data_IF_060920297444
#
_entry.id   IF_060920297444
#
_cell.length_a   1.000
_cell.length_b   1.000
_cell.length_c   1.000
_cell.angle_alpha   90.00
_cell.angle_beta   90.00
_cell.angle_gamma   90.00
#
_symmetry.space_group_name_H-M   'P 1'
#
loop_
_entity.id
_entity.type
_entity.pdbx_description
1 polymer ?
#
# COMPACT_ATOMS: atom_id res chain seq x y z
N UNK A 1 9.90 12.40 3.27
CA UNK A 1 10.09 11.03 4.75
C UNK A 1 8.32 10.77 5.11
N UNK A 2 8.06 9.55 4.79
CA UNK A 2 6.90 8.99 5.22
C UNK A 2 7.10 8.00 5.94
N UNK A 3 6.62 8.04 7.10
CA UNK A 3 6.33 7.37 8.16
C UNK A 3 4.67 6.19 8.65
N UNK A 4 4.84 5.09 8.84
CA UNK A 4 3.33 4.12 9.23
C UNK A 4 2.67 4.87 10.95
N UNK A 5 1.44 5.45 10.76
CA UNK A 5 0.61 6.12 12.02
C UNK A 5 -0.11 4.55 12.45
N UNK A 6 -0.81 5.21 13.52
CA UNK A 6 -1.15 4.01 14.58
C UNK A 6 -2.25 3.04 13.42
N UNK A 7 -3.11 3.62 12.46
CA UNK A 7 -3.61 3.15 11.14
C UNK A 7 -3.59 2.49 10.05
N UNK A 8 -1.98 2.16 10.26
CA UNK A 8 -1.80 1.39 9.24
C UNK A 8 -1.59 2.46 7.54
N UNK A 9 -1.35 3.73 8.08
CA UNK A 9 -2.25 4.57 6.81
C UNK A 9 -0.24 5.27 6.57
N UNK A 10 0.34 5.35 5.16
CA UNK A 10 1.73 6.12 5.36
C UNK A 10 1.14 8.03 5.90
N UNK A 11 2.05 8.43 6.84
CA UNK A 11 1.73 10.18 6.70
C UNK A 11 3.38 10.39 6.33
N UNK A 12 3.25 11.59 5.85
CA UNK A 12 4.36 12.45 5.16
C UNK A 12 4.77 13.20 7.16
N UNK A 13 6.08 13.11 7.37
CA UNK A 13 6.70 13.64 8.38
C UNK A 13 7.88 14.40 7.96
N UNK A 14 8.21 14.13 6.62
CA UNK A 14 8.65 15.60 6.48
C UNK A 14 8.99 15.64 4.69
N UNK A 15 9.15 17.09 4.50
CA UNK A 15 9.21 17.46 2.88
C UNK A 15 10.30 18.72 2.87
N UNK A 16 11.34 17.80 1.34
CA UNK A 16 12.65 18.12 1.64
C UNK A 16 11.90 19.11 0.10
N UNK A 17 12.23 20.45 -0.01
CA UNK A 17 12.63 20.97 -1.24
C UNK A 17 14.06 21.39 -1.30
N UNK A 18 14.67 20.95 -1.95
CA UNK A 18 16.27 21.27 -2.38
C UNK A 18 16.22 21.76 -3.79
N UNK A 19 17.23 22.78 -4.10
CA UNK A 19 17.43 23.15 -5.14
C UNK A 19 18.79 22.26 -5.76
N UNK A 20 19.67 21.67 -5.69
CA UNK A 20 20.29 20.80 -6.01
C UNK A 20 20.31 19.63 -4.89
N UNK A 21 20.84 18.08 -5.54
CA UNK A 21 20.49 16.84 -4.65
C UNK A 21 22.28 16.53 -4.89
N UNK A 22 22.66 17.20 -3.73
CA UNK A 22 24.01 17.07 -3.03
C UNK A 22 23.73 16.24 -1.93
N UNK A 23 25.04 15.91 -1.25
CA UNK A 23 25.21 14.72 -0.25
C UNK A 23 24.72 15.78 1.00
N UNK A 24 25.51 17.07 1.29
CA UNK A 24 25.76 18.01 2.02
C UNK A 24 23.92 17.97 2.00
N UNK A 25 22.87 18.49 1.20
CA UNK A 25 21.62 18.91 1.14
C UNK A 25 20.99 17.78 2.22
N UNK A 26 21.22 16.81 1.68
CA UNK A 26 20.59 15.61 1.95
C UNK A 26 20.89 15.52 3.65
N UNK A 27 22.21 15.63 4.28
CA UNK A 27 22.62 15.63 5.71
C UNK A 27 21.90 16.33 6.67
N UNK A 28 21.47 17.63 5.95
CA UNK A 28 20.74 19.16 6.43
C UNK A 28 19.44 18.82 6.18
N UNK A 29 18.69 17.53 5.34
CA UNK A 29 17.41 17.32 5.48
C UNK A 29 17.16 16.31 6.76
N UNK A 30 18.31 15.89 7.30
CA UNK A 30 18.30 14.54 8.33
C UNK A 30 18.45 15.54 9.42
N UNK A 31 19.02 16.66 9.26
CA UNK A 31 19.64 17.29 11.01
C UNK A 31 18.07 18.02 10.79
N UNK A 32 16.96 18.73 10.17
CA UNK A 32 15.84 19.28 10.38
C UNK A 32 14.95 17.91 10.57
N UNK A 33 15.01 16.91 10.04
CA UNK A 33 13.86 16.19 10.87
C UNK A 33 14.25 16.02 12.23
N UNK A 34 15.56 15.57 12.62
CA UNK A 34 15.87 15.58 14.01
C UNK A 34 15.69 16.44 15.19
N UNK A 35 15.46 18.00 14.48
CA UNK A 35 15.45 19.09 15.48
C UNK A 35 14.18 19.30 15.39
N UNK A 36 12.92 18.74 14.29
CA UNK A 36 11.16 18.60 14.01
C UNK A 36 10.63 17.75 14.71
N UNK A 37 11.40 16.83 15.39
CA UNK A 37 10.90 15.18 15.73
C UNK A 37 11.32 14.50 16.96
N UNK A 38 11.59 15.08 18.16
CA UNK A 38 12.01 14.75 19.91
C UNK A 38 12.46 13.21 19.78
N UNK A 39 11.26 12.34 19.23
CA UNK A 39 11.73 10.76 19.52
C UNK A 39 12.20 10.34 18.09
N UNK A 40 12.97 11.60 17.26
CA UNK A 40 13.59 10.63 16.52
C UNK A 40 14.65 9.58 16.68
N UNK A 41 14.80 9.45 17.71
CA UNK A 41 15.76 8.53 18.13
C UNK A 41 15.35 6.97 17.85
N UNK A 42 13.76 6.70 18.06
CA UNK A 42 12.74 5.72 18.33
C UNK A 42 12.74 5.08 16.83
N UNK A 43 13.36 5.86 15.83
CA UNK A 43 13.45 4.94 14.43
C UNK A 43 14.57 3.69 13.99
N UNK A 44 13.74 2.61 13.84
CA UNK A 44 14.12 1.50 13.59
C UNK A 44 14.70 1.20 12.53
N UNK A 45 13.92 1.52 11.74
CA UNK A 45 14.01 0.87 10.27
C UNK A 45 13.53 2.18 9.37
N UNK A 46 14.82 2.30 7.97
CA UNK A 46 14.11 3.10 7.39
C UNK A 46 14.57 2.45 5.88
N UNK A 47 13.68 2.53 4.79
CA UNK A 47 13.52 1.75 3.87
C UNK A 47 13.82 2.71 2.52
N UNK A 48 14.80 2.42 1.96
CA UNK A 48 15.46 3.44 0.58
C UNK A 48 15.63 2.50 -0.44
N UNK A 49 15.72 3.53 -1.76
CA UNK A 49 16.18 2.64 -2.98
C UNK A 49 18.05 3.04 -2.89
N UNK A 50 18.09 2.14 -4.16
CA UNK A 50 20.02 1.86 -3.81
C UNK A 50 20.88 2.86 -4.23
N UNK A 51 20.81 4.22 -3.40
CA UNK A 51 21.53 4.80 -3.91
C UNK A 51 22.67 5.23 -2.41
N UNK A 52 23.61 4.77 -2.55
CA UNK A 52 24.67 4.14 -1.80
C UNK A 52 25.44 5.20 -0.84
N UNK A 53 24.87 7.37 -1.36
CA UNK A 53 25.42 8.32 -0.63
C UNK A 53 24.42 8.93 -0.10
N UNK A 54 23.08 8.22 -0.09
CA UNK A 54 21.76 8.50 0.83
C UNK A 54 22.13 7.70 1.67
N UNK A 55 22.12 6.23 1.86
CA UNK A 55 22.59 4.96 2.62
C UNK A 55 23.50 5.54 3.44
N UNK A 56 24.82 5.85 2.80
CA UNK A 56 26.04 6.00 3.76
C UNK A 56 25.18 7.53 5.08
N UNK A 57 24.85 8.11 4.43
CA UNK A 57 24.08 9.03 5.45
C UNK A 57 23.37 9.17 5.94
N UNK A 58 22.43 8.17 5.89
CA UNK A 58 21.36 7.97 7.02
C UNK A 58 21.75 7.00 7.95
N UNK A 59 22.85 6.22 7.92
CA UNK A 59 23.67 5.13 9.01
C UNK A 59 24.11 5.84 9.57
N UNK A 60 25.00 7.14 9.24
CA UNK A 60 25.65 8.21 10.16
C UNK A 60 24.66 9.12 10.51
N UNK A 61 23.62 9.42 10.24
CA UNK A 61 22.19 10.44 11.34
C UNK A 61 21.57 9.65 11.60
N UNK A 62 21.15 7.93 11.39
CA UNK A 62 20.18 7.23 11.99
C UNK A 62 20.82 5.84 12.89
N UNK A 63 22.09 5.92 13.49
CA UNK A 63 22.78 5.03 13.95
C UNK A 63 22.15 3.56 14.61
N UNK A 64 20.75 3.80 15.13
CA UNK A 64 20.04 2.82 15.71
C UNK A 64 19.18 2.60 15.04
N UNK A 65 19.16 2.68 13.38
CA UNK A 65 17.93 1.99 12.61
C UNK A 65 18.64 0.98 11.87
N UNK A 66 18.33 0.33 11.32
CA UNK A 66 18.58 -0.54 10.13
C UNK A 66 17.97 -0.22 9.19
N UNK A 67 18.90 -0.08 7.82
CA UNK A 67 19.04 0.48 6.56
C UNK A 67 18.37 -0.69 5.61
N UNK A 68 17.08 -0.39 4.81
CA UNK A 68 16.60 -1.69 3.93
C UNK A 68 16.70 -1.09 2.77
N UNK A 69 16.61 -1.82 1.70
CA UNK A 69 16.00 -1.21 0.30
C UNK A 69 14.82 -1.73 0.04
N UNK A 70 14.05 -1.23 -0.53
CA UNK A 70 13.10 -1.06 -1.61
C UNK A 70 13.10 -2.46 -1.99
N UNK A 71 12.49 -3.57 -1.93
CA UNK A 71 11.99 -4.53 -2.39
C UNK A 71 11.43 -4.70 -4.12
N UNK A 72 10.94 -4.36 -4.17
CA UNK A 72 10.07 -3.48 -5.39
C UNK A 72 11.36 -2.98 -6.18
N UNK A 73 12.01 -1.85 -5.96
CA UNK A 73 13.49 -1.29 -6.77
C UNK A 73 14.61 -2.50 -7.04
N UNK A 74 14.94 -3.24 -6.16
CA UNK A 74 15.82 -4.49 -5.97
C UNK A 74 15.47 -5.32 -7.39
N UNK A 75 14.42 -5.17 -6.85
CA UNK A 75 14.07 -6.60 -8.74
C UNK A 75 13.84 -5.58 -9.53
N UNK A 76 13.70 -4.54 -9.78
CA UNK A 76 13.09 -3.63 -10.77
C UNK A 76 14.32 -3.30 -11.40
N UNK A 77 15.49 -2.70 -10.69
CA UNK A 77 16.66 -2.54 -11.05
C UNK A 77 17.59 -3.63 -11.33
N UNK A 78 17.90 -4.51 -10.82
CA UNK A 78 18.18 -6.02 -11.37
C UNK A 78 17.90 -6.48 -12.53
N UNK A 79 16.67 -6.54 -12.59
CA UNK A 79 15.61 -6.73 -13.91
C UNK A 79 15.96 -5.77 -15.01
N UNK A 80 15.80 -4.73 -14.60
CA UNK A 80 16.03 -3.50 -15.97
C UNK A 80 17.37 -3.62 -16.69
N UNK A 81 18.66 -3.64 -15.33
CA UNK A 81 20.06 -3.50 -15.66
C UNK A 81 20.49 -5.00 -16.36
N UNK A 82 20.01 -5.62 -16.01
CA UNK A 82 20.50 -7.15 -16.87
C UNK A 82 19.81 -7.13 -18.12
N UNK A 83 18.70 -6.45 -18.38
CA UNK A 83 18.10 -6.81 -19.69
C UNK A 83 18.32 -5.23 -20.62
N UNK A 84 18.71 -4.06 -20.24
CA UNK A 84 18.92 -2.88 -21.03
C UNK A 84 20.31 -2.93 -21.08
N UNK A 85 21.57 -3.46 -20.36
CA UNK A 85 22.68 -3.31 -20.36
C UNK A 85 23.85 -4.26 -21.25
N UNK A 86 24.08 -3.43 -22.17
CA UNK A 86 25.42 -4.13 -23.39
C UNK A 86 26.46 -4.71 -22.54
N UNK A 87 26.55 -3.98 -21.57
CA UNK A 87 27.69 -4.53 -20.28
C UNK A 87 28.31 -5.37 -20.00
N UNK A 88 27.28 -6.59 -20.19
CA UNK A 88 27.02 -7.95 -19.37
C UNK A 88 27.02 -8.87 -20.12
N UNK A 89 26.93 -8.35 -21.51
CA UNK A 89 26.65 -9.31 -22.96
C UNK A 89 24.75 -9.10 -22.91
N UNK A 90 24.18 -9.71 -23.95
CA UNK A 90 22.69 -10.07 -24.04
C UNK A 90 22.61 -11.35 -23.88
N UNK A 91 21.59 -11.25 -22.72
CA UNK A 91 21.39 -13.06 -22.76
C UNK A 91 19.65 -13.03 -23.63
N UNK A 92 19.88 -14.34 -24.05
CA UNK A 92 18.12 -14.65 -25.05
C UNK A 92 16.86 -14.46 -23.71
N UNK A 93 15.76 -14.14 -24.30
CA UNK A 93 14.57 -14.00 -23.35
C UNK A 93 14.39 -14.99 -22.65
N UNK A 94 14.93 -15.82 -22.83
CA UNK A 94 14.26 -17.13 -21.57
C UNK A 94 14.92 -17.25 -20.58
N UNK A 95 16.77 -16.44 -20.83
CA UNK A 95 17.58 -16.53 -19.70
C UNK A 95 17.17 -15.23 -18.74
N UNK A 96 16.73 -14.41 -19.53
CA UNK A 96 16.08 -13.26 -18.79
C UNK A 96 15.10 -13.29 -17.68
N UNK A 97 14.19 -14.28 -18.73
CA UNK A 97 13.10 -14.68 -17.69
C UNK A 97 13.30 -15.57 -16.49
N UNK A 98 14.30 -16.16 -16.65
CA UNK A 98 14.83 -17.04 -15.46
C UNK A 98 15.74 -16.23 -14.27
N UNK A 99 16.30 -15.42 -14.88
CA UNK A 99 17.09 -14.42 -14.32
C UNK A 99 16.36 -13.62 -13.29
N UNK A 100 14.99 -13.22 -14.05
CA UNK A 100 14.16 -12.63 -13.34
C UNK A 100 13.26 -13.33 -12.31
N UNK A 101 12.92 -14.72 -12.05
CA UNK A 101 12.51 -15.92 -11.41
C UNK A 101 13.43 -15.42 -10.21
N UNK A 102 14.52 -15.70 -10.44
CA UNK A 102 15.48 -16.07 -9.21
C UNK A 102 16.15 -14.95 -8.51
N UNK A 103 16.02 -13.80 -9.12
CA UNK A 103 15.89 -12.52 -8.67
C UNK A 103 15.04 -12.07 -7.83
N UNK A 104 13.86 -12.87 -8.07
CA UNK A 104 12.61 -12.60 -7.10
C UNK A 104 12.39 -13.62 -5.63
N UNK A 105 13.16 -14.66 -6.55
CA UNK A 105 13.27 -15.54 -5.30
C UNK A 105 14.14 -15.46 -4.53
N UNK A 106 15.34 -15.08 -4.91
CA UNK A 106 16.56 -14.50 -3.52
C UNK A 106 15.93 -13.15 -2.86
N UNK A 107 15.04 -12.32 -3.58
CA UNK A 107 14.85 -11.05 -2.63
C UNK A 107 13.63 -11.87 -1.38
N UNK A 108 12.54 -12.69 -1.43
CA UNK A 108 11.82 -13.50 -0.95
C UNK A 108 12.11 -14.56 -0.24
N UNK A 109 13.23 -15.14 -0.13
CA UNK A 109 13.93 -16.16 0.28
C UNK A 109 13.88 -15.87 1.66
N UNK A 110 12.96 -16.82 2.12
CA UNK A 110 13.09 -17.05 3.68
C UNK A 110 14.06 -17.21 4.65
N UNK A 111 15.02 -17.89 4.47
CA UNK A 111 16.18 -18.33 4.92
C UNK A 111 17.58 -18.32 4.21
N UNK A 112 18.68 -18.10 5.11
CA UNK A 112 19.97 -17.82 4.12
C UNK A 112 20.32 -19.13 3.21
N UNK A 113 19.96 -20.27 3.50
CA UNK A 113 19.88 -21.54 2.93
C UNK A 113 19.26 -21.25 1.19
N UNK A 114 18.20 -21.07 1.58
CA UNK A 114 17.64 -20.76 0.21
C UNK A 114 17.73 -19.68 -0.77
N UNK A 115 18.32 -18.58 0.17
CA UNK A 115 19.03 -17.43 -0.67
C UNK A 115 19.94 -17.71 -1.46
N UNK A 116 21.03 -18.73 -0.75
CA UNK A 116 22.06 -19.61 -0.97
C UNK A 116 22.02 -20.17 -2.24
N UNK A 117 20.81 -21.30 -2.22
CA UNK A 117 20.17 -21.96 -3.28
C UNK A 117 20.22 -21.24 -4.57
N UNK A 118 18.95 -20.20 -4.63
CA UNK A 118 19.01 -18.81 -5.84
C UNK A 118 20.00 -18.51 -6.09
N UNK A 119 20.59 -17.87 -5.18
CA UNK A 119 21.80 -17.24 -5.18
C UNK A 119 22.90 -17.76 -6.88
N UNK A 120 23.24 -19.45 -6.43
CA UNK A 120 23.94 -20.41 -7.10
C UNK A 120 23.24 -20.70 -8.04
N UNK A 121 21.83 -20.91 -8.73
CA UNK A 121 20.76 -20.72 -9.78
C UNK A 121 21.25 -19.32 -10.45
N UNK A 122 21.50 -18.09 -9.66
CA UNK A 122 21.54 -16.92 -10.55
C UNK A 122 22.88 -17.19 -11.34
N UNK A 123 24.21 -17.26 -9.99
CA UNK A 123 25.41 -17.52 -10.55
C UNK A 123 25.52 -18.59 -12.17
N UNK A 124 24.94 -19.30 -11.84
CA UNK A 124 25.38 -20.18 -13.44
C UNK A 124 24.37 -19.95 -14.61
N UNK A 125 23.50 -18.87 -14.21
CA UNK A 125 23.09 -17.95 -15.52
C UNK A 125 23.84 -16.88 -15.56
N UNK A 126 24.08 -16.49 -14.75
CA UNK A 126 25.20 -15.43 -15.25
C UNK A 126 26.51 -15.63 -15.57
N UNK A 127 27.26 -16.70 -15.24
CA UNK A 127 28.27 -17.10 -15.94
C UNK A 127 28.29 -17.96 -17.17
N UNK A 128 27.34 -17.95 -17.95
CA UNK A 128 26.79 -18.75 -19.10
C UNK A 128 27.72 -17.68 -20.30
N UNK A 129 28.43 -18.47 -21.36
CA UNK A 129 29.46 -18.42 -22.35
C UNK A 129 30.44 -18.13 -21.73
N UNK A 130 31.47 -17.89 -20.43
CA UNK A 130 32.61 -17.61 -19.89
C UNK A 130 32.44 -16.31 -19.70
N UNK A 131 31.51 -15.60 -19.01
CA UNK A 131 31.11 -14.53 -19.17
C UNK A 131 31.11 -14.36 -17.39
N UNK A 132 31.55 -13.58 -16.71
CA UNK A 132 31.81 -13.32 -15.75
C UNK A 132 31.65 -11.87 -15.10
N UNK A 133 31.32 -10.78 -15.85
CA UNK A 133 31.27 -8.94 -15.59
C UNK A 133 30.00 -8.81 -15.05
N UNK A 134 28.80 -9.85 -15.03
CA UNK A 134 27.19 -9.74 -14.62
C UNK A 134 27.57 -10.40 -12.72
N UNK A 135 28.32 -11.43 -12.79
CA UNK A 135 28.78 -12.33 -11.57
C UNK A 135 29.24 -11.54 -10.66
N UNK A 136 30.17 -10.96 -11.10
CA UNK A 136 31.46 -10.02 -10.18
C UNK A 136 30.63 -8.75 -9.77
N UNK A 137 30.33 -8.13 -10.97
CA UNK A 137 29.02 -7.26 -10.36
C UNK A 137 28.18 -7.46 -9.05
N UNK A 138 27.33 -8.22 -9.40
CA UNK A 138 26.28 -8.75 -8.31
C UNK A 138 26.62 -9.21 -7.14
N UNK A 139 28.20 -10.30 -7.01
CA UNK A 139 28.45 -9.98 -6.12
C UNK A 139 28.83 -8.69 -5.33
N UNK A 140 29.83 -8.06 -5.67
CA UNK A 140 30.39 -7.06 -5.19
C UNK A 140 29.01 -5.79 -4.54
N UNK A 141 27.96 -5.71 -5.57
CA UNK A 141 27.15 -4.37 -5.46
C UNK A 141 25.49 -4.60 -4.64
N UNK A 142 25.53 -6.37 -4.78
CA UNK A 142 24.02 -6.72 -4.22
C UNK A 142 24.16 -7.92 -2.98
N UNK A 143 25.27 -8.94 -3.67
CA UNK A 143 25.56 -9.73 -2.35
C UNK A 143 26.66 -9.41 -0.83
N UNK A 144 27.16 -8.70 -0.90
CA UNK A 144 28.07 -7.91 0.25
C UNK A 144 26.68 -6.97 0.63
N UNK A 145 25.48 -6.78 0.25
CA UNK A 145 24.69 -5.97 0.85
C UNK A 145 23.32 -6.79 1.71
N UNK A 146 23.20 -8.18 1.13
CA UNK A 146 22.27 -8.67 0.87
C UNK A 146 21.07 -9.13 2.34
N UNK A 147 21.70 -8.67 3.45
CA UNK A 147 20.91 -8.29 4.67
C UNK A 147 19.83 -7.25 4.66
N UNK A 148 20.48 -6.83 3.52
CA UNK A 148 19.45 -5.03 3.33
C UNK A 148 18.47 -5.21 2.52
N UNK A 149 18.36 -6.19 1.66
CA UNK A 149 17.27 -6.71 0.21
C UNK A 149 16.75 -8.12 0.78
N UNK A 150 17.11 -9.00 1.45
CA UNK A 150 16.63 -10.18 1.22
C UNK A 150 15.76 -10.37 2.55
N UNK A 151 14.68 -11.09 2.17
CA UNK A 151 13.99 -11.80 3.18
C UNK A 151 13.92 -12.09 4.77
N UNK A 152 15.22 -12.87 4.54
CA UNK A 152 15.34 -13.61 5.58
C UNK A 152 16.49 -12.85 6.75
N UNK A 153 16.41 -12.19 6.98
CA UNK A 153 17.38 -10.78 7.49
C UNK A 153 16.49 -10.22 7.81
N UNK A 154 15.05 -9.80 7.82
CA UNK A 154 14.20 -9.10 7.88
C UNK A 154 12.92 -9.55 8.89
N UNK A 155 12.84 -10.81 8.61
CA UNK A 155 11.88 -11.49 9.45
C UNK A 155 11.76 -11.25 10.94
N UNK A 156 13.33 -11.06 11.41
CA UNK A 156 12.79 -10.03 12.75
C UNK A 156 12.58 -9.04 13.30
N UNK A 157 12.54 -7.90 12.40
CA UNK A 157 12.69 -6.44 12.50
C UNK A 157 11.19 -5.73 12.34
N UNK A 158 11.31 -4.83 13.52
CA UNK A 158 9.50 -4.36 13.34
C UNK A 158 9.61 -3.11 12.09
N UNK A 159 9.44 -3.70 10.82
CA UNK A 159 8.99 -3.36 9.49
C UNK A 159 7.31 -3.20 9.43
N UNK A 160 6.60 -3.59 10.22
CA UNK A 160 5.45 -3.91 10.10
C UNK A 160 4.34 -3.74 8.84
N UNK A 161 5.51 -4.61 8.19
CA UNK A 161 4.86 -5.18 7.11
C UNK A 161 4.96 -4.81 5.60
N UNK A 162 6.08 -3.34 5.97
CA UNK A 162 6.83 -2.92 4.94
C UNK A 162 7.71 -3.79 4.78
N UNK A 163 8.28 -3.35 2.98
CA UNK A 163 9.09 -4.19 2.29
C UNK A 163 9.45 -3.03 1.51
N UNK A 164 8.50 -2.12 1.01
CA UNK A 164 8.70 -1.27 -0.28
C UNK A 164 8.52 0.46 0.24
N UNK A 165 9.15 1.07 -0.67
CA UNK A 165 9.11 2.72 -0.55
C UNK A 165 7.56 3.01 -1.15
N UNK A 166 6.50 2.15 -1.25
CA UNK A 166 5.25 2.13 -1.73
C UNK A 166 4.29 3.63 -1.51
N UNK A 167 4.60 3.68 -0.43
CA UNK A 167 4.07 4.61 0.15
C UNK A 167 4.05 6.62 0.23
N UNK A 168 5.39 5.98 0.24
CA UNK A 168 6.46 7.50 -0.77
C UNK A 168 6.09 7.74 -2.23
N UNK A 169 6.18 6.54 -2.81
CA UNK A 169 5.99 6.97 -4.25
C UNK A 169 4.55 7.59 -4.83
N UNK A 170 3.84 6.80 -3.69
CA UNK A 170 1.90 7.11 -3.68
C UNK A 170 2.04 8.44 -3.45
N UNK A 171 2.72 8.63 -2.03
CA UNK A 171 2.27 10.10 -1.96
C UNK A 171 2.62 11.42 -2.59
N UNK A 172 4.27 11.08 -3.43
CA UNK A 172 4.63 11.99 -4.54
C UNK A 172 3.55 12.07 -5.74
N UNK A 173 3.37 10.77 -6.05
CA UNK A 173 2.57 10.13 -7.67
C UNK A 173 1.27 11.48 -7.53
N UNK A 174 0.41 11.36 -6.20
CA UNK A 174 -0.67 12.56 -6.00
C UNK A 174 -0.08 13.80 -5.83
N UNK A 175 0.93 13.79 -4.87
CA UNK A 175 1.44 15.45 -4.83
C UNK A 175 2.11 15.77 -6.37
N UNK A 176 3.00 15.26 -7.16
CA UNK A 176 2.94 15.48 -8.62
C UNK A 176 1.82 15.85 -9.88
N UNK A 177 0.46 15.31 -9.29
CA UNK A 177 -0.77 15.45 -9.97
C UNK A 177 -1.18 17.07 -9.86
N UNK A 178 -0.89 17.21 -8.35
CA UNK A 178 -1.30 18.70 -8.22
C UNK A 178 0.13 20.03 -8.56
N UNK A 179 1.38 19.08 -8.56
CA UNK A 179 2.48 20.04 -9.54
C UNK A 179 2.99 19.99 -10.29
N UNK A 180 1.87 20.88 -11.35
CA UNK A 180 2.11 20.69 -12.86
C UNK A 180 3.51 21.43 -13.72
N UNK A 181 3.99 20.92 -14.93
CA UNK A 181 5.41 21.53 -14.54
C UNK A 181 6.33 22.56 -14.81
N UNK A 182 5.32 23.68 -14.34
CA UNK A 182 6.18 25.01 -14.07
C UNK A 182 5.77 25.88 -12.75
N UNK A 183 5.73 25.26 -12.03
CA UNK A 183 5.39 25.88 -10.44
C UNK A 183 6.88 26.45 -10.54
N UNK A 184 6.15 27.82 -9.76
CA UNK A 184 7.87 28.50 -9.02
C UNK A 184 8.02 27.43 -7.73
N UNK A 185 8.98 27.77 -6.52
CA UNK A 185 9.76 27.39 -5.32
C UNK A 185 8.03 27.47 -4.42
N UNK A 186 8.00 29.41 -4.46
CA UNK A 186 6.56 29.37 -3.81
C UNK A 186 5.24 28.96 -3.76
N UNK A 187 4.75 28.49 -5.08
CA UNK A 187 3.85 28.15 -5.59
C UNK A 187 3.71 26.28 -4.58
N UNK A 188 5.14 25.72 -5.59
CA UNK A 188 5.01 24.55 -4.67
C UNK A 188 4.82 24.26 -3.37
N UNK A 189 5.25 25.31 -2.54
CA UNK A 189 5.13 25.50 -0.95
C UNK A 189 3.71 25.58 -0.71
N UNK A 190 3.41 26.39 -1.70
CA UNK A 190 1.49 26.90 -1.56
C UNK A 190 0.81 25.69 -1.10
N UNK A 191 0.79 24.54 -2.25
CA UNK A 191 0.30 23.45 -2.69
C UNK A 191 0.81 22.43 -1.69
N UNK A 192 2.32 22.14 -1.20
CA UNK A 192 2.29 21.57 -0.06
C UNK A 192 1.51 21.34 0.80
N UNK A 193 1.71 22.56 1.75
CA UNK A 193 1.08 23.28 2.29
C UNK A 193 -0.15 22.78 2.85
N UNK A 194 -0.83 23.27 1.32
CA UNK A 194 -2.38 23.17 1.40
C UNK A 194 -3.09 21.09 1.81
N UNK A 195 -1.93 20.71 0.76
CA UNK A 195 -2.09 19.21 1.22
C UNK A 195 -1.69 18.61 2.19
N UNK A 196 -0.38 19.07 2.77
CA UNK A 196 -0.24 18.71 4.26
C UNK A 196 -1.27 19.17 5.37
N UNK A 197 -1.96 20.14 4.92
CA UNK A 197 -3.57 20.64 6.34
C UNK A 197 -4.58 19.70 6.14
N UNK A 198 -4.40 19.25 4.76
CA UNK A 198 -5.60 18.22 4.58
C UNK A 198 -5.21 17.00 4.93
N UNK A 199 -3.92 16.67 4.98
CA UNK A 199 -3.75 15.27 5.54
C UNK A 199 -3.38 15.59 7.18
N UNK A 200 -3.50 16.29 7.79
CA UNK A 200 -3.66 17.15 9.22
C UNK A 200 -4.80 16.74 9.39
N UNK A 201 -5.61 17.35 9.10
CA UNK A 201 -7.37 17.75 8.69
C UNK A 201 -7.74 16.53 9.30
N UNK A 202 -7.57 15.23 8.39
CA UNK A 202 -7.76 13.72 7.75
C UNK A 202 -7.33 13.13 8.98
N UNK A 203 -6.25 13.03 9.61
CA UNK A 203 -5.43 12.24 10.77
C UNK A 203 -6.41 12.73 12.39
N UNK A 204 -6.46 14.00 12.72
CA UNK A 204 -7.14 15.19 13.59
C UNK A 204 -8.38 14.02 13.88
N UNK A 205 -9.41 14.14 12.49
CA UNK A 205 -10.43 13.80 12.58
C UNK A 205 -10.59 12.36 13.23
N UNK A 206 -9.60 11.35 12.93
CA UNK A 206 -9.92 9.86 12.71
C UNK A 206 -9.20 10.05 14.76
N UNK A 207 -8.10 10.77 15.28
CA UNK A 207 -7.51 10.90 16.05
C UNK A 207 -8.52 11.63 17.46
N UNK A 208 -9.23 12.59 17.37
CA UNK A 208 -10.16 13.06 17.84
C UNK A 208 -11.59 12.30 18.13
N UNK A 209 -11.91 11.69 17.26
CA UNK A 209 -13.19 11.12 17.20
C UNK A 209 -13.50 10.22 19.02
N UNK A 210 -14.68 10.67 19.46
CA UNK A 210 -14.99 10.81 20.77
C UNK A 210 -15.48 9.44 20.68
N UNK A 211 -15.36 8.56 21.64
CA UNK A 211 -16.08 7.06 22.26
C UNK A 211 -15.44 6.39 21.41
N UNK A 212 -15.82 4.91 22.65
CA UNK A 212 -15.45 3.89 22.34
C UNK A 212 -16.07 3.06 21.00
N UNK A 213 -14.53 2.71 20.55
CA UNK A 213 -15.48 1.69 19.08
C UNK A 213 -15.58 0.14 19.44
N UNK A 214 -17.05 -0.52 19.29
CA UNK A 214 -17.14 -1.45 19.58
C UNK A 214 -17.85 -2.54 17.79
N UNK A 215 -17.51 -4.11 18.01
CA UNK A 215 -17.56 -4.72 16.81
C UNK A 215 -18.20 -5.35 17.42
N UNK A 216 -19.89 -5.59 17.06
CA UNK A 216 -20.78 -6.90 16.98
C UNK A 216 -20.05 -8.37 16.93
N UNK A 217 -19.42 -8.46 15.80
CA UNK A 217 -18.70 -9.49 15.33
C UNK A 217 -17.87 -9.84 16.32
N UNK A 218 -17.29 -9.09 17.01
CA UNK A 218 -15.93 -9.40 17.95
C UNK A 218 -16.75 -9.63 19.73
N UNK A 219 -15.73 -10.87 19.88
CA UNK A 219 -16.14 -10.85 21.63
C UNK A 219 -15.54 -9.63 22.22
N UNK A 220 -15.64 -9.86 23.86
CA UNK A 220 -15.72 -8.72 24.68
C UNK A 220 -14.16 -8.60 24.94
N UNK A 221 -13.52 -9.44 24.64
CA UNK A 221 -11.75 -9.36 24.76
C UNK A 221 -11.30 -8.36 23.22
N UNK A 222 -12.12 -9.29 22.18
CA UNK A 222 -11.41 -8.42 21.16
C UNK A 222 -12.64 -6.84 20.69
N UNK A 223 -13.15 -6.50 21.56
CA UNK A 223 -13.68 -5.19 21.79
C UNK A 223 -12.62 -5.04 22.68
N UNK A 224 -12.79 -5.03 23.84
CA UNK A 224 -11.46 -4.37 24.66
C UNK A 224 -10.22 -4.33 23.94
N UNK A 225 -9.58 -5.11 23.14
CA UNK A 225 -8.32 -5.08 22.21
C UNK A 225 -8.32 -3.44 21.25
N UNK A 226 -10.02 -3.66 20.64
CA UNK A 226 -10.73 -2.64 19.76
C UNK A 226 -10.71 -1.21 20.33
N UNK A 227 -10.82 -0.93 21.77
CA UNK A 227 -11.54 0.14 22.40
C UNK A 227 -9.73 0.63 22.78
N UNK A 228 -8.86 0.03 23.33
CA UNK A 228 -7.63 0.45 23.51
C UNK A 228 -6.49 0.85 22.44
N UNK A 229 -6.90 0.41 21.35
CA UNK A 229 -6.32 0.62 19.81
C UNK A 229 -6.86 0.84 18.57
N UNK A 230 -6.61 1.21 17.38
CA UNK A 230 -7.40 0.95 16.05
C UNK A 230 -8.06 -0.47 15.60
N UNK A 231 -8.57 0.20 14.57
CA UNK A 231 -9.55 -0.87 13.88
C UNK A 231 -8.39 -2.07 13.10
N UNK A 232 -7.56 -1.21 12.36
CA UNK A 232 -6.40 -1.71 12.21
C UNK A 232 -5.60 -2.68 12.37
N UNK A 233 -4.89 -2.44 13.92
CA UNK A 233 -4.46 -2.72 14.95
C UNK A 233 -5.51 -3.83 16.00
N UNK A 234 -7.04 -4.40 15.96
CA UNK A 234 -7.57 -4.91 16.57
C UNK A 234 -7.73 -5.95 15.05
N UNK A 235 -8.05 -5.68 13.95
CA UNK A 235 -7.86 -6.60 12.83
C UNK A 235 -6.80 -7.56 12.80
N UNK A 236 -5.41 -6.63 12.87
CA UNK A 236 -4.35 -7.43 13.06
C UNK A 236 -4.16 -8.69 14.58
N UNK A 237 -4.46 -8.39 15.45
CA UNK A 237 -5.12 -8.83 16.41
C UNK A 237 -5.85 -9.80 16.21
N UNK A 238 -6.95 -10.09 15.81
CA UNK A 238 -8.01 -10.40 15.57
C UNK A 238 -7.41 -11.98 14.46
N UNK A 239 -6.52 -11.54 13.69
CA UNK A 239 -6.17 -12.69 12.59
C UNK A 239 -5.31 -13.80 13.68
N UNK A 240 -4.36 -13.35 14.50
CA UNK A 240 -3.85 -14.40 15.63
C UNK A 240 -4.77 -14.79 16.61
N UNK A 241 -5.63 -14.02 17.16
CA UNK A 241 -6.67 -14.38 18.20
C UNK A 241 -7.27 -15.95 17.68
N UNK A 242 -7.61 -15.30 16.47
CA UNK A 242 -8.90 -16.42 15.39
C UNK A 242 -8.12 -17.81 15.91
N UNK A 243 -6.69 -18.30 15.30
CA UNK A 243 -5.79 -19.09 15.15
C UNK A 243 -5.42 -19.56 16.87
N UNK A 244 -5.07 -19.01 17.98
CA UNK A 244 -5.23 -19.60 18.74
C UNK A 244 -6.30 -20.28 19.26
N UNK A 245 -7.23 -19.57 19.42
CA UNK A 245 -9.06 -19.70 20.11
C UNK A 245 -9.37 -21.13 19.06
N UNK A 246 -8.90 -21.03 17.76
CA UNK A 246 -9.45 -22.37 16.98
C UNK A 246 -9.13 -24.07 17.74
N UNK A 247 -10.16 -24.61 17.93
CA UNK A 247 -9.82 -26.01 19.45
C UNK A 247 -9.45 -26.97 18.20
N UNK A 248 -9.51 -26.68 16.89
CA UNK A 248 -8.95 -27.63 16.18
C UNK A 248 -7.58 -27.25 16.03
N UNK A 249 -6.86 -26.24 16.31
CA UNK A 249 -5.40 -26.19 16.46
C UNK A 249 -4.75 -26.18 17.74
N UNK A 250 -5.17 -26.09 18.43
CA UNK A 250 -5.31 -26.44 19.83
C UNK A 250 -4.15 -27.16 20.35
N UNK A 251 -4.32 -29.00 19.59
CA UNK A 251 -3.58 -29.75 19.60
C UNK A 251 -2.31 -29.73 19.08
N UNK A 252 -1.87 -28.64 17.81
CA UNK A 252 -0.52 -28.62 17.31
C UNK A 252 -0.07 -27.83 18.09
N UNK A 253 0.01 -27.18 19.32
CA UNK A 253 1.06 -26.69 20.36
C UNK A 253 1.57 -27.29 21.54
N UNK A 254 2.88 -27.47 21.18
CA UNK A 254 3.48 -28.13 22.62
C UNK A 254 4.33 -27.23 23.44
N UNK A 255 4.26 -26.90 24.81
CA UNK A 255 4.90 -25.94 25.45
C UNK A 255 5.62 -26.81 26.31
N UNK A 256 6.86 -26.38 26.53
CA UNK A 256 8.15 -26.35 27.68
C UNK A 256 8.40 -25.27 28.25
N UNK A 257 7.52 -25.53 29.64
CA UNK A 257 9.03 -24.05 30.28
C UNK A 257 10.48 -24.71 30.76
N UNK A 258 10.78 -23.38 30.53
CA UNK A 258 12.33 -23.35 30.33
C UNK A 258 12.32 -22.25 31.70
N UNK A 259 11.34 -21.95 32.64
CA UNK A 259 11.38 -20.97 34.21
C UNK A 259 10.90 -19.51 33.33
N UNK A 260 12.04 -18.74 32.91
CA UNK A 260 11.55 -17.55 32.74
C UNK A 260 10.70 -17.15 31.06
N UNK A 261 11.18 -18.23 30.17
CA UNK A 261 11.04 -18.63 29.08
C UNK A 261 9.87 -19.73 28.57
N UNK A 262 9.19 -19.77 27.55
CA UNK A 262 8.90 -21.19 27.24
C UNK A 262 9.33 -21.03 25.68
N UNK A 263 8.91 -22.40 25.68
CA UNK A 263 9.42 -22.96 23.77
C UNK A 263 8.10 -23.46 23.95
N UNK A 264 7.76 -22.87 22.43
CA UNK A 264 6.08 -23.13 21.82
C UNK A 264 6.62 -24.02 20.67
N UNK A 265 6.24 -25.21 20.47
CA UNK A 265 6.39 -26.31 19.56
C UNK A 265 5.05 -26.01 18.61
N UNK A 266 5.13 -25.57 17.22
CA UNK A 266 4.21 -25.75 16.37
C UNK A 266 4.65 -26.42 14.98
N UNK A 267 4.00 -27.82 15.01
CA UNK A 267 4.68 -28.96 13.83
C UNK A 267 6.55 -28.54 13.95
N UNK A 268 7.30 -28.44 12.87
CA UNK A 268 8.58 -28.29 12.95
C UNK A 268 8.93 -27.32 13.45
N UNK A 269 8.08 -26.05 13.90
CA UNK A 269 8.64 -24.84 14.08
C UNK A 269 8.83 -24.39 15.67
N UNK A 270 10.12 -23.63 16.03
CA UNK A 270 10.15 -23.74 17.24
C UNK A 270 9.86 -22.42 17.83
N UNK A 271 9.65 -21.95 18.60
CA UNK A 271 9.50 -20.37 18.97
C UNK A 271 10.04 -20.09 20.70
N UNK A 272 10.24 -19.26 20.97
CA UNK A 272 11.05 -18.89 22.31
C UNK A 272 9.35 -17.58 22.72
N UNK A 273 9.00 -17.75 24.02
CA UNK A 273 7.84 -16.78 24.43
C UNK A 273 8.67 -16.40 25.99
N UNK A 274 8.60 -15.04 26.16
CA UNK A 274 8.60 -14.88 27.43
C UNK A 274 7.74 -14.79 28.42
N UNK A 275 7.71 -14.76 29.48
CA UNK A 275 6.22 -14.96 30.30
C UNK A 275 6.07 -13.73 30.65
N UNK A 276 7.22 -12.41 31.18
CA UNK A 276 6.77 -11.46 31.78
C UNK A 276 5.96 -10.22 30.93
N UNK A 277 6.95 -10.33 29.51
CA UNK A 277 6.64 -9.29 28.82
C UNK A 277 5.77 -9.74 27.69
N UNK A 278 5.48 -10.98 27.75
CA UNK A 278 4.69 -12.12 26.92
C UNK A 278 4.98 -11.60 25.20
N UNK A 279 6.82 -11.33 25.07
CA UNK A 279 7.66 -11.26 23.90
C UNK A 279 7.67 -12.74 23.08
N UNK A 280 7.64 -12.75 21.84
CA UNK A 280 7.45 -13.87 21.14
C UNK A 280 9.21 -13.69 20.01
N UNK A 281 9.68 -14.64 19.66
CA UNK A 281 10.54 -14.54 18.32
C UNK A 281 9.39 -15.01 17.53
N UNK A 282 8.50 -15.09 16.74
CA UNK A 282 7.96 -15.60 16.01
C UNK A 282 7.30 -14.37 15.00
N UNK A 283 7.98 -14.20 14.00
CA UNK A 283 7.50 -12.72 12.87
C UNK A 283 6.62 -11.95 13.08
N UNK A 284 5.28 -12.42 13.40
CA UNK A 284 4.03 -11.29 13.60
C UNK A 284 4.62 -10.54 15.23
N UNK A 285 4.93 -10.94 16.09
CA UNK A 285 5.29 -10.18 17.29
C UNK A 285 6.57 -9.77 16.80
N UNK A 286 7.40 -10.09 16.03
CA UNK A 286 8.92 -9.51 15.61
C UNK A 286 8.62 -7.60 15.10
N UNK A 287 7.65 -8.40 14.10
CA UNK A 287 7.21 -7.29 12.99
C UNK A 287 6.70 -6.52 13.62
N UNK A 288 5.49 -6.88 13.52
CA UNK A 288 4.16 -6.25 14.33
C UNK A 288 4.54 -5.78 16.09
N UNK A 289 5.09 -5.98 16.70
CA UNK A 289 5.26 -5.61 17.94
C UNK A 289 3.73 -5.91 18.77
N UNK A 290 2.65 -6.51 18.22
CA UNK A 290 1.61 -6.73 19.33
C UNK A 290 1.56 -8.47 19.57
N UNK A 291 0.91 -8.66 20.34
CA UNK A 291 0.45 -10.09 20.96
C UNK A 291 0.49 -11.25 19.81
N UNK A 292 1.15 -12.17 19.93
CA UNK A 292 1.17 -13.84 18.65
C UNK A 292 0.42 -14.43 19.52
N UNK A 293 -0.04 -15.34 17.84
CA UNK A 293 -1.62 -16.03 18.77
C UNK A 293 -0.63 -17.30 19.70
N UNK A 294 1.26 -17.63 19.54
CA UNK A 294 1.39 -18.98 20.58
C UNK A 294 1.31 -18.03 21.90
N UNK A 295 1.70 -16.10 22.21
CA UNK A 295 1.22 -15.93 23.04
C UNK A 295 -0.12 -16.19 24.24
N UNK A 296 -1.16 -15.73 23.20
CA UNK A 296 -2.60 -16.34 23.46
C UNK A 296 -2.69 -17.62 23.52
N UNK A 297 -1.80 -18.69 22.90
CA UNK A 297 -2.32 -20.20 23.40
C UNK A 297 -1.89 -20.50 24.48
N UNK A 298 -0.52 -20.23 25.07
CA UNK A 298 0.25 -20.22 26.08
C UNK A 298 -0.91 -20.16 26.85
N UNK A 299 -1.58 -18.67 27.18
CA UNK A 299 -2.35 -18.45 27.96
C UNK A 299 -3.81 -18.54 28.03
N UNK A 300 -4.08 -19.26 27.02
CA UNK A 300 -5.34 -20.36 27.14
C UNK A 300 -4.87 -21.46 27.64
N UNK A 301 -4.21 -22.32 27.29
CA UNK A 301 -3.50 -23.75 28.62
C UNK A 301 -3.30 -23.28 29.65
N UNK A 302 -2.73 -22.05 30.20
CA UNK A 302 -2.76 -21.75 31.72
C UNK A 302 -3.96 -21.20 32.41
N UNK A 303 -4.38 -21.48 31.64
CA UNK A 303 -6.23 -21.41 32.17
C UNK A 303 -6.78 -19.37 32.15
N UNK A 304 -6.10 -18.71 31.83
CA UNK A 304 -6.32 -17.29 32.16
C UNK A 304 -7.42 -16.60 31.29
N UNK A 305 -8.12 -16.07 31.93
CA UNK A 305 -9.63 -15.86 31.57
C UNK A 305 -8.93 -14.64 30.46
N UNK A 306 -8.61 -13.52 30.42
CA UNK A 306 -8.06 -12.81 29.55
C UNK A 306 -7.07 -13.43 28.39
N UNK A 307 -6.82 -13.84 27.55
CA UNK A 307 -6.10 -14.93 26.46
C UNK A 307 -5.31 -13.73 25.87
N UNK A 308 -5.63 -12.48 25.62
CA UNK A 308 -4.75 -11.43 24.62
C UNK A 308 -4.39 -10.98 25.63
N UNK A 309 -2.51 -11.07 25.70
CA UNK A 309 -1.72 -9.83 26.45
C UNK A 309 -1.29 -8.39 25.92
N UNK A 310 -2.47 -8.07 26.94
CA UNK A 310 -2.97 -6.41 26.51
C UNK A 310 -1.63 -5.59 26.79
N UNK A 311 -0.50 -6.08 27.81
CA UNK A 311 0.55 -5.76 28.28
C UNK A 311 1.62 -5.36 27.57
N UNK A 312 1.22 -6.36 26.29
CA UNK A 312 2.66 -6.54 25.19
C UNK A 312 2.16 -5.83 24.18
N UNK A 313 1.31 -4.84 23.86
CA UNK A 313 0.63 -4.12 22.74
C UNK A 313 1.50 -2.96 22.90
N UNK A 314 2.48 -2.37 21.89
CA UNK A 314 3.42 -1.55 21.97
C UNK A 314 2.34 -0.28 22.42
N UNK A 315 3.25 0.58 23.15
CA UNK A 315 2.74 1.85 23.19
C UNK A 315 1.81 2.78 21.57
N UNK A 316 3.19 2.51 20.87
CA UNK A 316 2.52 3.38 19.13
C UNK A 316 1.10 2.90 19.53
N UNK A 317 1.13 1.44 19.25
CA UNK A 317 -0.55 0.93 19.17
C UNK A 317 -1.62 1.74 19.36
N UNK A 318 -1.71 2.22 20.84
CA UNK A 318 -2.50 2.55 21.91
C UNK A 318 -3.33 3.84 20.59
N UNK A 319 -4.79 4.11 20.59
CA UNK A 319 -5.24 5.62 20.15
C UNK A 319 -4.81 6.62 21.14
N UNK A 320 -3.64 7.04 20.47
CA UNK A 320 -3.11 8.22 21.52
C UNK A 320 -4.21 9.44 22.00
N UNK A 321 -5.42 9.64 21.29
CA UNK A 321 -6.24 10.92 22.21
C UNK A 321 -7.42 9.79 22.96
N UNK A 322 -7.56 8.53 23.13
CA UNK A 322 -8.36 8.10 24.10
C UNK A 322 -8.27 8.19 25.87
N UNK A 323 -7.35 8.50 25.87
CA UNK A 323 -6.55 8.39 27.12
C UNK A 323 -6.25 9.93 27.91
N UNK A 324 -6.44 11.25 27.26
CA UNK A 324 -6.18 12.30 27.48
C UNK A 324 -8.01 13.15 28.08
N UNK A 325 -8.00 12.57 29.74
CA UNK A 325 -9.38 12.75 30.27
C UNK A 325 -8.99 14.05 30.59
N UNK A 326 -7.95 15.36 30.52
CA UNK A 326 -7.72 15.98 30.67
C UNK A 326 -8.54 17.03 29.77
N UNK A 327 -9.48 16.87 28.35
CA UNK A 327 -9.99 17.56 27.85
C UNK A 327 -10.86 17.23 27.23
N UNK A 328 -12.04 16.61 28.11
CA UNK A 328 -13.46 15.83 28.13
C UNK A 328 -14.15 17.55 27.66
N UNK A 329 -13.80 17.96 26.60
CA UNK A 329 -15.11 19.37 26.04
C UNK A 329 -16.21 18.30 26.31
N UNK A 330 -17.26 19.75 27.22
CA UNK A 330 -18.46 18.95 26.72
C UNK A 330 -19.34 18.96 25.46
N UNK A 331 -19.43 17.47 25.09
CA UNK A 331 -20.13 17.46 24.02
C UNK A 331 -22.02 17.84 24.05
N UNK A 332 -21.72 19.04 23.66
CA UNK A 332 -24.06 19.19 23.54
C UNK A 332 -24.48 18.57 22.71
N UNK A 333 -23.83 17.85 22.07
CA UNK A 333 -24.78 16.72 20.99
C UNK A 333 -24.73 15.34 21.96
N UNK A 334 -25.77 14.33 21.66
CA UNK A 334 -25.92 13.06 21.98
C UNK A 334 -25.00 12.03 21.71
N UNK A 335 -24.44 11.43 22.14
CA UNK A 335 -23.69 10.42 21.83
C UNK A 335 -24.10 9.71 20.61
N UNK A 336 -23.19 9.71 19.40
CA UNK A 336 -23.55 9.06 18.13
C UNK A 336 -22.92 7.53 18.31
N UNK A 337 -24.13 6.68 18.84
CA UNK A 337 -22.97 5.03 18.60
C UNK A 337 -23.28 4.82 17.11
N UNK A 338 -22.10 4.62 16.04
CA UNK A 338 -21.80 4.43 14.67
C UNK A 338 -21.60 3.03 14.77
N UNK A 339 -22.86 2.22 14.78
CA UNK A 339 -22.92 0.59 14.90
C UNK A 339 -22.38 0.41 13.26
N UNK A 340 -21.00 0.05 13.51
CA UNK A 340 -20.52 -0.85 12.03
C UNK A 340 -21.13 -1.92 11.84
N UNK A 341 -21.97 -2.30 10.54
CA UNK A 341 -22.15 -3.35 9.98
C UNK A 341 -21.29 -3.79 9.48
N UNK A 342 -20.78 -5.26 9.26
CA UNK A 342 -20.09 -5.19 7.84
C UNK A 342 -21.20 -5.48 6.53
N UNK A 343 -20.00 -4.85 5.40
CA UNK A 343 -21.15 -4.94 4.76
C UNK A 343 -20.87 -6.69 4.26
N UNK A 344 -22.18 -7.25 3.54
CA UNK A 344 -22.20 -8.64 3.51
C UNK A 344 -21.62 -8.79 2.01
N UNK A 345 -20.47 -9.68 2.26
CA UNK A 345 -19.75 -10.52 0.92
C UNK A 345 -20.73 -10.61 -0.13
N UNK A 346 -21.09 -10.23 -2.04
CA UNK A 346 -22.52 -9.10 -2.59
C UNK A 346 -22.24 -11.06 -2.82
N UNK A 347 -23.77 -11.48 -3.01
CA UNK A 347 -23.92 -12.40 -3.40
C UNK A 347 -24.07 -12.45 -5.35
N UNK A 348 -23.47 -13.37 -6.08
CA UNK A 348 -23.63 -13.43 -7.40
C UNK A 348 -25.02 -13.00 -8.06
N UNK A 349 -24.92 -11.88 -8.35
CA UNK A 349 -26.42 -11.57 -8.69
C UNK A 349 -27.04 -9.95 -8.26
N UNK A 350 -26.37 -9.66 -6.64
CA UNK A 350 -27.02 -8.35 -6.33
C UNK A 350 -25.54 -7.46 -6.64
N UNK A 351 -26.30 -6.41 -7.37
CA UNK A 351 -25.45 -4.91 -7.46
C UNK A 351 -25.36 -4.24 -5.67
N UNK A 352 -23.69 -4.37 -5.54
CA UNK A 352 -23.10 -3.74 -4.36
C UNK A 352 -23.75 -2.43 -4.49
N UNK A 353 -23.88 -1.33 -3.38
CA UNK A 353 -24.21 -0.13 -3.23
C UNK A 353 -23.25 0.55 -3.70
N UNK A 354 -21.65 0.27 -4.13
CA UNK A 354 -20.89 0.84 -4.36
C UNK A 354 -20.63 0.56 -6.31
N UNK A 355 -21.37 -0.31 -6.40
CA UNK A 355 -21.78 -0.62 -8.01
C UNK A 355 -22.93 0.03 -8.60
N UNK A 356 -24.23 0.21 -7.10
CA UNK A 356 -24.99 0.85 -7.77
C UNK A 356 -25.13 2.50 -7.83
N UNK A 357 -23.80 3.16 -6.71
CA UNK A 357 -23.16 4.38 -6.92
C UNK A 357 -22.42 4.62 -7.82
N UNK A 358 -21.25 3.72 -8.56
CA UNK A 358 -20.30 3.79 -9.82
C UNK A 358 -21.63 3.76 -10.88
N UNK A 359 -22.36 2.94 -11.00
CA UNK A 359 -23.39 3.21 -12.79
C UNK A 359 -24.09 4.60 -12.26
N UNK A 360 -24.39 4.76 -11.10
CA UNK A 360 -25.77 5.95 -10.85
C UNK A 360 -24.94 7.08 -11.50
N UNK A 361 -23.61 7.55 -10.98
CA UNK A 361 -22.73 8.64 -11.41
C UNK A 361 -22.35 8.07 -12.93
N UNK A 362 -22.15 7.51 -13.00
CA UNK A 362 -21.72 7.25 -14.61
C UNK A 362 -23.08 7.75 -15.57
N UNK A 363 -24.34 7.83 -15.45
CA UNK A 363 -25.23 8.21 -15.70
C UNK A 363 -25.14 9.26 -15.66
N UNK A 364 -25.54 10.20 -14.56
CA UNK A 364 -25.77 11.21 -14.33
C UNK A 364 -24.66 12.41 -14.84
N UNK A 365 -22.69 11.74 -14.98
CA UNK A 365 -21.78 12.28 -15.51
C UNK A 365 -22.53 12.57 -17.39
N UNK A 366 -23.21 11.45 -17.57
CA UNK A 366 -23.39 11.58 -19.23
C UNK A 366 -25.03 12.46 -19.54
N UNK A 367 -25.62 12.60 -18.19
CA UNK A 367 -27.00 14.00 -18.56
C UNK A 367 -25.99 14.90 -18.38
N UNK A 368 -25.84 15.27 -17.39
CA UNK A 368 -24.57 16.31 -17.51
C UNK A 368 -23.75 17.22 -18.73
N UNK A 369 -22.72 15.67 -19.28
CA UNK A 369 -22.42 16.72 -20.11
C UNK A 369 -23.72 16.87 -21.31
N UNK A 370 -24.84 16.37 -21.84
CA UNK A 370 -25.58 16.98 -22.83
C UNK A 370 -25.97 18.00 -21.95
N UNK A 371 -26.51 18.05 -20.84
CA UNK A 371 -27.45 19.56 -19.84
C UNK A 371 -26.66 20.53 -20.65
N UNK A 372 -25.29 20.93 -20.16
CA UNK A 372 -24.28 21.67 -20.39
C UNK A 372 -24.01 22.57 -21.99
N UNK A 373 -24.70 21.71 -22.63
CA UNK A 373 -24.57 21.97 -23.91
C UNK A 373 -26.00 22.42 -24.48
N UNK A 374 -27.04 22.69 -23.78
CA UNK A 374 -28.56 23.23 -23.87
C UNK A 374 -28.56 24.75 -24.06
N UNK A 375 -29.18 25.34 -24.36
CA UNK A 375 -28.80 27.09 -24.22
C UNK A 375 -29.97 27.28 -22.72
N UNK A 376 -29.72 28.67 -22.28
CA UNK A 376 -29.70 28.51 -21.07
C UNK A 376 -31.40 28.27 -20.52
N UNK A 377 -32.12 28.95 -21.59
CA UNK A 377 -33.16 29.38 -21.02
C UNK A 377 -33.75 27.15 -21.30
N UNK A 378 -33.36 26.27 -21.92
CA UNK A 378 -33.83 25.47 -21.63
C UNK A 378 -33.10 24.41 -20.74
N UNK A 379 -32.02 24.63 -20.45
CA UNK A 379 -31.16 23.90 -18.91
C UNK A 379 -31.94 24.28 -17.74
N UNK A 380 -32.63 25.34 -17.52
CA UNK A 380 -33.25 25.72 -16.42
C UNK A 380 -34.51 25.09 -16.37
N UNK A 381 -35.14 25.17 -16.93
CA UNK A 381 -36.60 23.94 -17.40
C UNK A 381 -35.92 22.71 -16.90
N UNK A 382 -35.19 22.45 -17.95
CA UNK A 382 -34.24 20.44 -17.64
C UNK A 382 -34.24 20.28 -16.25
N UNK A 383 -33.53 21.48 -15.39
CA UNK A 383 -32.96 21.60 -14.17
C UNK A 383 -34.47 21.52 -13.04
N UNK A 384 -35.10 22.27 -13.35
CA UNK A 384 -36.59 22.26 -12.78
C UNK A 384 -37.21 20.97 -12.60
N UNK A 385 -36.96 20.62 -14.14
CA UNK A 385 -38.02 19.09 -14.20
C UNK A 385 -36.77 17.69 -13.42
N UNK A 386 -35.40 17.76 -13.53
CA UNK A 386 -34.65 16.75 -12.40
C UNK A 386 -34.91 17.17 -11.30
N UNK A 387 -35.05 18.20 -10.69
CA UNK A 387 -35.44 18.50 -9.21
C UNK A 387 -36.55 17.75 -8.82
N UNK A 388 -37.98 17.84 -9.37
CA UNK A 388 -39.22 17.58 -9.41
C UNK A 388 -38.79 15.75 -9.31
N UNK A 389 -38.12 15.28 -9.98
CA UNK A 389 -37.90 14.15 -10.29
C UNK A 389 -36.97 13.51 -9.28
N UNK A 390 -36.02 14.02 -8.43
CA UNK A 390 -35.31 13.90 -7.45
C UNK A 390 -36.33 13.83 -6.16
N UNK A 391 -37.36 14.95 -6.48
CA UNK A 391 -38.22 14.91 -5.18
C UNK A 391 -39.33 13.99 -5.34
N UNK A 392 -39.49 13.01 -6.43
CA UNK A 392 -40.47 11.84 -6.55
C UNK A 392 -39.49 11.35 -6.39
N UNK A 393 -37.98 10.42 -6.21
CA UNK A 393 -37.25 9.44 -5.95
C UNK A 393 -36.67 9.40 -4.06
N UNK A 394 -37.14 10.64 -3.68
CA UNK A 394 -37.44 10.50 -2.47
C UNK A 394 -38.43 9.78 -1.32
N UNK A 395 -39.49 10.05 -2.52
CA UNK A 395 -41.20 9.61 -1.84
C UNK A 395 -41.36 7.93 -2.36
N UNK A 396 -40.35 7.49 -3.34
CA UNK A 396 -40.30 6.45 -3.85
C UNK A 396 -40.69 5.77 -4.63
N UNK A 397 -40.97 7.10 -5.18
CA UNK A 397 -41.61 6.64 -7.02
C UNK A 397 -40.30 6.69 -7.87
N UNK A 398 -40.44 5.77 -8.39
CA UNK A 398 -39.05 5.94 -9.77
C UNK A 398 -39.46 5.99 -11.44
N UNK A 399 -40.28 6.26 -11.47
CA UNK A 399 -40.82 6.38 -13.00
C UNK A 399 -40.59 7.87 -13.55
N UNK A 400 -40.08 8.05 -14.70
CA UNK A 400 -39.95 9.35 -15.68
C UNK A 400 -41.16 9.49 -16.59
N UNK A 401 -41.75 10.62 -16.38
CA UNK A 401 -42.85 10.83 -17.31
C UNK A 401 -42.42 10.89 -18.50
N UNK A 402 -43.02 10.17 -19.02
CA UNK A 402 -43.16 10.26 -20.69
C UNK A 402 -43.07 11.89 -21.23
N UNK A 403 -41.93 11.93 -22.31
CA UNK A 403 -42.36 13.07 -23.21
C UNK A 403 -43.67 13.22 -23.79
N UNK A 404 -44.07 14.77 -23.96
CA UNK A 404 -45.26 14.86 -24.40
C UNK A 404 -45.71 14.85 -25.67
N UNK A 405 -46.44 13.38 -26.04
CA UNK A 405 -47.02 13.45 -27.05
C UNK A 405 -47.72 15.16 -28.35
N UNK A 406 -46.78 14.86 -29.12
CA UNK A 406 -46.61 15.79 -30.21
C UNK A 406 -48.18 15.15 -30.75
N UNK A 407 -49.36 16.00 -30.20
CA UNK A 407 -50.59 15.86 -31.04
C UNK A 407 -50.17 16.77 -32.63
N UNK A 408 -51.37 15.95 -33.44
CA UNK A 408 -51.24 16.31 -34.61
C UNK A 408 -52.06 17.23 -35.12
N UNK A 409 -51.12 18.45 -35.96
CA UNK A 409 -52.25 19.18 -36.44
C UNK A 409 -51.89 19.53 -37.91
N UNK A 410 -52.51 18.97 -38.86
CA UNK A 410 -51.69 19.46 -39.94
C UNK A 410 -51.91 20.88 -40.85
N UNK A 411 -51.13 20.85 -42.25
CA UNK A 411 -51.37 21.92 -43.57
C UNK A 411 -49.77 22.48 -43.38
N UNK A 412 -49.29 22.51 -44.63
CA UNK A 412 -50.00 21.57 -46.05
C UNK A 412 -49.29 22.02 -47.18
N UNK A 413 -48.59 21.85 -48.09
CA UNK A 413 -47.75 22.06 -48.95
C UNK A 413 -46.65 22.76 -48.72
N UNK A 414 -45.72 22.69 -50.15
CA UNK A 414 -44.90 21.79 -51.13
C UNK A 414 -43.76 22.46 -51.72
N UNK A 415 -43.25 21.31 -52.32
CA UNK A 415 -41.85 21.71 -53.65
C UNK A 415 -40.96 22.28 -53.07
N UNK A 416 -40.17 20.95 -53.71
CA UNK A 416 -38.93 20.88 -54.88
C UNK A 416 -37.64 20.81 -54.52
N UNK A 417 -36.75 20.39 -55.07
CA UNK A 417 -35.36 20.22 -56.07
C UNK A 417 -33.90 20.20 -55.09
N UNK A 418 -33.58 18.77 -55.10
CA UNK A 418 -32.47 18.54 -55.79
C UNK A 418 -31.12 18.74 -55.51
N UNK A 419 -30.16 18.26 -55.63
CA UNK A 419 -28.80 17.73 -55.99
C UNK A 419 -27.77 18.39 -55.25
N UNK A 420 -27.08 18.00 -54.34
CA UNK A 420 -25.51 17.14 -55.06
C UNK A 420 -24.67 17.65 -55.07
N UNK A 421 -23.38 17.61 -53.77
CA UNK A 421 -21.91 17.61 -54.95
C UNK A 421 -20.90 17.77 -53.60
N UNK A 422 -20.15 16.14 -53.06
CA UNK A 422 -18.69 16.72 -52.51
C UNK A 422 -17.92 16.98 -53.57
N UNK A 423 -16.73 16.63 -53.55
CA UNK A 423 -16.30 16.85 -53.06
C UNK A 423 -14.20 17.36 -53.09
N UNK A 424 -13.41 17.15 -51.71
CA UNK A 424 -11.83 16.94 -51.51
C UNK A 424 -11.33 18.44 -51.53
N UNK A 425 -9.69 18.54 -51.27
CA UNK A 425 -8.82 17.65 -50.93
C UNK A 425 -7.60 18.34 -50.60
N UNK A 426 -6.96 17.84 -50.14
CA UNK A 426 -5.66 17.86 -49.67
C UNK A 426 -4.82 19.41 -49.16
N UNK A 427 -3.12 19.16 -48.46
CA UNK A 427 -2.73 18.49 -48.50
C UNK A 427 -1.29 19.48 -48.23
N UNK A 428 -0.05 18.87 -47.26
CA UNK A 428 1.68 19.35 -47.72
C UNK A 428 1.64 20.40 -46.56
N UNK A 429 2.74 20.41 -45.41
CA UNK A 429 4.23 19.89 -45.17
C UNK A 429 4.91 21.45 -45.10
N UNK A 430 6.15 21.66 -44.31
CA UNK A 430 7.29 22.24 -44.15
C UNK A 430 7.76 21.44 -42.82
N UNK A 431 8.95 21.37 -43.63
CA UNK A 431 10.84 20.84 -42.51
C UNK A 431 11.38 21.98 -41.93
N UNK A 432 12.15 21.78 -41.32
CA UNK A 432 13.65 22.41 -40.91
C UNK A 432 14.14 23.26 -40.68
N UNK A 433 15.24 23.70 -40.12
CA UNK A 433 16.67 22.53 -39.77
C UNK A 433 17.10 23.04 -38.93
N UNK A 434 18.35 21.89 -38.60
CA UNK A 434 19.08 21.48 -37.53
C UNK A 434 20.62 22.54 -37.46
N UNK A 435 21.52 22.78 -36.56
CA UNK A 435 22.66 22.69 -36.48
C UNK A 435 23.44 22.30 -35.42
N UNK A 436 24.69 21.34 -35.78
CA UNK A 436 25.19 20.70 -34.49
C UNK A 436 26.45 21.36 -33.51
N UNK A 437 27.04 21.17 -32.72
CA UNK A 437 28.81 21.40 -32.50
C UNK A 437 28.64 20.11 -31.11
N UNK A 438 29.62 19.40 -32.06
CA UNK A 438 30.39 18.89 -30.40
C UNK A 438 31.18 19.38 -29.59
N UNK A 439 31.39 18.90 -27.97
CA UNK A 439 32.34 18.82 -27.11
C UNK A 439 32.25 17.90 -25.89
N UNK A 440 33.33 17.34 -25.75
CA UNK A 440 32.66 15.76 -25.11
C UNK A 440 33.21 16.30 -23.31
N UNK A 441 32.40 15.31 -22.58
CA UNK A 441 32.59 15.07 -20.97
C UNK A 441 31.97 13.65 -21.03
N UNK A 442 33.02 12.87 -20.41
CA UNK A 442 32.37 11.51 -19.90
C UNK A 442 31.29 11.61 -18.58
N UNK A 443 30.16 11.84 -18.81
CA UNK A 443 29.00 11.43 -17.91
C UNK A 443 28.56 9.99 -17.35
N UNK A 444 28.41 9.29 -16.95
CA UNK A 444 27.31 8.34 -16.03
C UNK A 444 25.95 8.87 -16.73
N UNK A 445 25.17 7.99 -17.08
CA UNK A 445 24.37 8.06 -17.73
C UNK A 445 23.01 8.20 -16.58
N UNK A 446 22.78 9.50 -16.77
CA UNK A 446 21.49 9.77 -16.20
C UNK A 446 20.25 8.99 -16.55
N UNK A 447 19.63 8.09 -16.59
CA UNK A 447 18.51 7.88 -17.14
C UNK A 447 17.45 8.78 -16.66
N UNK A 448 16.27 8.89 -17.91
CA UNK A 448 15.30 10.03 -17.94
C UNK A 448 14.36 8.96 -17.08
N UNK A 449 13.52 9.11 -16.13
CA UNK A 449 12.23 8.40 -15.97
C UNK A 449 11.11 8.60 -17.04
N UNK A 450 10.72 7.95 -17.84
CA UNK A 450 9.34 7.93 -18.67
C UNK A 450 8.96 7.37 -17.74
N UNK A 451 7.37 8.25 -16.92
CA UNK A 451 6.84 8.15 -16.64
C UNK A 451 5.40 7.14 -17.26
N UNK A 452 5.68 5.92 -17.31
CA UNK A 452 4.91 5.05 -17.77
C UNK A 452 3.62 4.47 -16.87
N UNK A 453 2.80 4.93 -16.92
CA UNK A 453 1.42 4.86 -16.09
C UNK A 453 1.08 3.27 -16.50
N UNK A 454 1.46 2.15 -15.54
CA UNK A 454 0.81 0.60 -15.42
C UNK A 454 0.57 0.07 -14.08
N UNK A 455 -0.77 0.35 -14.05
CA UNK A 455 -1.21 -0.06 -12.67
C UNK A 455 -1.38 -1.49 -12.86
N UNK A 456 -0.59 -2.46 -12.22
CA UNK A 456 -0.48 -3.69 -11.59
C UNK A 456 -1.08 -3.93 -10.22
N UNK A 457 -2.01 -4.83 -10.03
CA UNK A 457 -2.36 -4.91 -8.46
C UNK A 457 -1.40 -5.70 -7.71
N UNK A 458 -0.97 -5.53 -6.67
CA UNK A 458 -0.03 -6.58 -5.45
C UNK A 458 -1.13 -8.02 -5.77
N UNK A 459 -0.31 -9.17 -6.10
CA UNK A 459 -0.31 -10.64 -6.13
C UNK A 459 -0.48 -10.73 -4.53
N UNK A 460 -1.47 -10.95 -4.08
CA UNK A 460 -1.99 -11.53 -3.16
C UNK A 460 -1.72 -12.92 -3.04
N UNK A 461 -0.28 -13.40 -2.63
CA UNK A 461 0.30 -14.67 -2.58
C UNK A 461 -0.52 -15.24 -1.31
N UNK A 462 -2.05 -16.46 -1.77
CA UNK A 462 -2.87 -16.39 -1.07
C UNK A 462 -1.99 -18.04 -0.02
N UNK A 463 -2.20 -18.21 0.63
CA UNK A 463 -1.76 -19.05 1.75
C UNK A 463 -2.25 -20.48 1.12
N UNK A 464 -0.93 -21.39 1.12
CA UNK A 464 -1.24 -22.75 0.08
C UNK A 464 -2.01 -23.48 1.23
N UNK A 465 -3.61 -23.44 1.30
CA UNK A 465 -3.92 -24.60 1.76
C UNK A 465 -4.03 -26.46 1.28
N UNK A 466 -3.02 -26.91 1.74
CA UNK A 466 -2.38 -28.53 1.31
C UNK A 466 -3.95 -29.23 0.80
N UNK A 467 -4.37 -29.96 0.42
CA UNK A 467 -4.90 -30.52 -0.70
C UNK A 467 -4.63 -31.91 0.23
N UNK A 468 -6.10 -32.66 0.53
CA UNK A 468 -5.50 -33.53 0.87
C UNK A 468 -6.10 -34.67 -0.13
N UNK A 469 -5.22 -35.42 -0.14
CA UNK A 469 -4.73 -36.65 -1.23
C UNK A 469 -5.43 -37.90 -1.02
N UNK A 470 -6.52 -38.23 -1.62
CA UNK A 470 -7.35 -39.86 -1.57
C UNK A 470 -6.55 -40.77 -1.71
N UNK A 471 -6.64 -41.58 -0.27
CA UNK A 471 -5.86 -43.18 -0.31
C UNK A 471 -7.32 -43.79 -0.81
N UNK A 472 -7.55 -44.45 -1.83
CA UNK A 472 -8.48 -45.44 -1.96
C UNK A 472 -7.75 -46.77 -1.81
N UNK A 473 -7.62 -47.26 -0.34
CA UNK A 473 -7.19 -48.13 -0.34
C UNK A 473 -8.17 -49.83 0.02
N UNK A 474 -8.58 -50.23 -0.87
CA UNK A 474 -9.16 -51.54 -1.28
C UNK A 474 -9.49 -52.80 -0.50
N UNK A 475 -10.42 -52.78 0.39
CA UNK A 475 -10.56 -54.61 0.86
C UNK A 475 -9.77 -55.19 2.22
N UNK A 476 -11.26 -55.45 3.05
CA UNK A 476 -11.42 -56.60 3.77
C UNK A 476 -11.17 -56.83 4.55
N UNK A 477 -13.00 -57.12 4.78
CA UNK A 477 -12.88 -57.57 6.28
C UNK A 477 -14.54 -56.46 7.10
#
# INVERSE_FOLDING_TARGET
MVAMDQYGNGQPVQYSLIETNSDWHMAKCMDHFKRANEHWRFVRIVIVDKDMREIDIIRKKFPEARVLLCHFHVIKWLHETIRKSKKYGVYEEDVLSQMKHTITNMTYARTPDAYTSHRDEFKSLALREDRTELWDYFVKNWDECCEMWVMAYRVGLPHFGNHTNNRVESLFGKLKRYLKGHLTMRASLKVLLAYQRRKEEEYTAKVEMPGTLRDVSYCEQMNIALGMTTRWVAAAIKTQYDVATDDSIADNYAFKDNGTTVTVQCDERKYTLEKEGWTCNCEFAQTMKLPCRHAMAYRKTCGNPLIIPFSSISPRWFGQSRLSQDELTEVEQPFVAKVFKKKPRAVAGVLSDAEKYRRAQQAFSRISGELAQLPDEVFESAMSDLDKWWYNLRHGKTDLLPPPSSGNDGSGSGGGGNDGGAPGGSASQGKGPQDDHHDGNAKEGNMQDDYGSYDEAPTQVADSTTQAADCEGSSRG
#
